data_IF_496406871786
#
_entry.id   IF_496406871786
#
_cell.length_a   1.000
_cell.length_b   1.000
_cell.length_c   1.000
_cell.angle_alpha   90.00
_cell.angle_beta   90.00
_cell.angle_gamma   90.00
#
_symmetry.space_group_name_H-M   'P 1'
#
loop_
_entity.id
_entity.type
_entity.pdbx_description
1 polymer ?
#
# COMPACT_ATOMS: atom_id res chain seq x y z
N UNK A 1 13.64 6.40 -0.03
CA UNK A 1 13.01 7.36 -0.77
C UNK A 1 11.65 6.85 -1.25
N UNK A 2 10.92 7.90 -1.22
CA UNK A 2 9.41 7.23 -1.31
C UNK A 2 9.18 8.40 -2.54
N UNK A 3 8.50 7.84 -3.80
CA UNK A 3 7.70 9.07 -4.08
C UNK A 3 5.96 9.30 -4.11
N UNK A 4 5.78 10.24 -3.86
CA UNK A 4 4.81 10.58 -3.62
C UNK A 4 3.90 11.28 -4.44
N UNK A 5 2.60 11.68 -4.50
CA UNK A 5 1.86 13.16 -4.66
C UNK A 5 0.96 13.34 -3.90
N UNK A 6 0.02 14.49 -3.94
CA UNK A 6 -0.83 14.90 -3.03
C UNK A 6 -1.73 13.90 -2.34
N UNK A 7 -2.31 13.26 -3.38
CA UNK A 7 -3.37 11.93 -2.92
C UNK A 7 -2.69 10.73 -2.33
N UNK A 8 -1.49 10.42 -2.60
CA UNK A 8 -0.68 9.41 -1.43
C UNK A 8 0.60 8.68 -1.96
N UNK A 9 1.13 7.29 -1.56
CA UNK A 9 2.49 7.02 -2.31
C UNK A 9 2.07 6.66 -3.53
N UNK A 10 3.08 6.64 -4.28
CA UNK A 10 3.28 5.87 -5.66
C UNK A 10 3.84 4.62 -5.50
N UNK A 11 4.66 4.84 -4.82
CA UNK A 11 6.08 3.68 -4.73
C UNK A 11 7.63 4.30 -4.03
N UNK A 12 8.57 3.04 -4.29
CA UNK A 12 9.98 3.86 -3.90
C UNK A 12 10.64 3.82 -4.60
N UNK A 13 11.89 4.45 -4.66
CA UNK A 13 12.81 4.43 -5.69
C UNK A 13 13.83 3.25 -5.40
N UNK A 14 14.15 2.24 -6.52
CA UNK A 14 14.49 0.94 -7.11
C UNK A 14 16.15 1.72 -6.97
N UNK A 15 16.34 2.40 -8.40
CA UNK A 15 17.67 2.55 -8.68
C UNK A 15 17.48 4.11 -9.33
N UNK A 16 18.85 4.48 -8.64
CA UNK A 16 19.23 6.08 -9.13
C UNK A 16 20.31 6.10 -10.06
N UNK A 17 20.23 6.80 -11.14
CA UNK A 17 21.07 7.11 -12.19
C UNK A 17 21.83 8.60 -12.22
N UNK A 18 22.49 8.62 -13.59
CA UNK A 18 22.82 9.97 -13.27
C UNK A 18 21.63 11.45 -13.72
N UNK A 19 20.82 11.23 -14.07
CA UNK A 19 19.86 12.03 -14.56
C UNK A 19 17.88 11.72 -14.22
N UNK A 20 18.10 10.44 -13.68
CA UNK A 20 16.75 9.92 -13.44
C UNK A 20 17.18 8.86 -12.30
N UNK A 21 15.48 8.00 -12.41
CA UNK A 21 15.56 7.06 -10.99
C UNK A 21 14.34 6.20 -11.51
N UNK A 22 14.44 4.76 -11.33
CA UNK A 22 13.19 3.94 -11.38
C UNK A 22 12.28 3.81 -9.68
N UNK A 23 11.37 3.89 -10.12
CA UNK A 23 10.77 3.30 -9.25
C UNK A 23 9.75 2.24 -9.01
N UNK A 24 9.73 1.23 -8.39
CA UNK A 24 8.60 0.51 -7.83
C UNK A 24 7.55 0.84 -7.44
N UNK A 25 6.49 1.07 -8.20
CA UNK A 25 5.03 1.22 -8.06
C UNK A 25 4.63 0.40 -7.04
N UNK A 26 3.27 0.97 -6.14
CA UNK A 26 2.60 0.36 -5.18
C UNK A 26 1.92 -0.86 -5.41
N UNK A 27 1.39 -0.89 -6.89
CA UNK A 27 0.85 -1.90 -7.60
C UNK A 27 1.73 -3.05 -8.04
N UNK A 28 3.25 -2.86 -8.46
CA UNK A 28 3.92 -3.64 -8.98
C UNK A 28 3.93 -5.14 -7.93
N UNK A 29 4.11 -6.41 -8.31
CA UNK A 29 4.37 -7.43 -7.64
C UNK A 29 5.47 -7.77 -6.61
N UNK A 30 6.26 -6.63 -7.37
CA UNK A 30 7.86 -6.76 -6.22
C UNK A 30 7.50 -5.75 -5.26
N UNK A 31 6.64 -5.15 -4.96
CA UNK A 31 6.19 -3.59 -3.75
C UNK A 31 5.22 -4.79 -2.71
N UNK A 32 6.15 -4.07 -1.84
CA UNK A 32 5.62 -4.48 -0.08
C UNK A 32 5.91 -3.35 0.43
N UNK A 33 4.63 -2.76 1.47
CA UNK A 33 5.00 -1.63 2.70
C UNK A 33 3.89 -2.06 3.33
N UNK A 34 4.82 -1.75 4.65
CA UNK A 34 3.85 -1.95 5.77
C UNK A 34 2.95 -0.39 6.15
N UNK A 35 1.30 -1.52 6.13
CA UNK A 35 0.40 -0.45 6.11
C UNK A 35 -0.57 -0.84 7.39
N UNK A 36 -1.10 0.00 7.74
CA UNK A 36 -2.20 0.13 8.82
C UNK A 36 -3.95 0.35 8.17
N UNK A 37 -4.97 -0.40 9.14
CA UNK A 37 -6.16 -0.14 8.47
C UNK A 37 -6.54 1.06 9.52
N UNK A 38 -6.98 2.43 9.34
CA UNK A 38 -7.25 3.31 9.65
C UNK A 38 -8.18 3.20 11.85
N UNK A 39 -9.53 2.82 10.66
CA UNK A 39 -10.74 2.12 11.99
C UNK A 39 -10.28 0.87 12.92
N UNK A 40 -9.78 -0.19 12.66
CA UNK A 40 -9.22 -1.64 13.64
C UNK A 40 -7.93 -1.00 13.77
N UNK A 41 -7.22 0.11 13.43
CA UNK A 41 -6.00 0.06 13.88
C UNK A 41 -4.65 -1.03 13.50
N UNK A 42 -4.98 -2.54 12.86
CA UNK A 42 -4.29 -3.45 12.87
C UNK A 42 -3.56 -3.08 11.36
N UNK A 43 -2.43 -3.56 11.60
CA UNK A 43 -1.29 -3.65 11.02
C UNK A 43 -1.26 -4.75 9.88
N UNK A 44 -1.00 -4.93 8.46
CA UNK A 44 -0.25 -5.60 7.62
C UNK A 44 0.44 -5.11 7.02
N UNK A 45 0.90 -6.10 5.62
CA UNK A 45 1.85 -5.80 4.93
C UNK A 45 1.02 -5.97 3.32
N UNK A 46 1.38 -4.25 2.63
CA UNK A 46 0.51 -4.35 1.75
C UNK A 46 1.23 -5.05 0.14
N UNK A 47 0.68 -5.71 -0.20
CA UNK A 47 1.65 -6.28 -1.54
C UNK A 47 0.92 -5.89 -2.82
N UNK A 48 1.99 -5.54 -3.91
CA UNK A 48 1.12 -4.73 -5.15
C UNK A 48 0.71 -6.50 -6.22
N UNK A 49 -0.41 -6.30 -6.79
CA UNK A 49 -0.93 -7.73 -7.74
C UNK A 49 -0.45 -7.51 -8.93
N UNK A 50 -0.03 -6.36 -9.65
CA UNK A 50 0.27 -5.90 -11.13
C UNK A 50 -0.94 -5.74 -12.25
N UNK A 51 -2.18 -5.90 -11.68
CA UNK A 51 -3.46 -5.42 -11.66
C UNK A 51 -4.07 -3.99 -11.45
N UNK A 52 -3.08 -3.21 -11.13
CA UNK A 52 -3.56 -2.01 -10.35
C UNK A 52 -4.71 -2.20 -8.85
N UNK A 53 -4.37 -3.03 -8.60
CA UNK A 53 -4.74 -3.50 -7.22
C UNK A 53 -3.65 -4.05 -5.86
N UNK A 54 -4.18 -3.78 -4.89
CA UNK A 54 -2.99 -4.55 -4.14
C UNK A 54 -3.61 -5.38 -3.10
N UNK A 55 -3.09 -6.51 -2.76
CA UNK A 55 -3.74 -7.29 -1.39
C UNK A 55 -2.96 -6.77 -0.17
N UNK A 56 -3.85 -6.92 0.99
CA UNK A 56 -3.33 -6.54 2.13
C UNK A 56 -3.37 -7.84 3.22
N UNK A 57 -2.30 -8.51 3.28
CA UNK A 57 -1.83 -9.82 3.89
C UNK A 57 -1.36 -9.54 5.50
N UNK A 58 -1.39 -10.83 6.38
CA UNK A 58 -0.85 -11.01 7.42
C UNK A 58 -2.19 -10.11 8.29
N UNK A 59 -3.73 -10.05 8.26
CA UNK A 59 -4.31 -9.20 8.89
C UNK A 59 -5.44 -10.74 9.44
N UNK A 60 -5.16 -10.86 10.75
CA UNK A 60 -6.25 -12.17 11.40
C UNK A 60 -7.75 -11.86 11.38
N UNK A 61 -8.11 -13.58 10.81
CA UNK A 61 -9.73 -13.35 10.86
C UNK A 61 -10.49 -13.19 12.01
N UNK A 62 -9.79 -12.83 12.85
CA UNK A 62 -10.47 -12.58 14.64
C UNK A 62 -10.87 -10.63 14.16
N UNK A 63 -10.19 -9.91 13.52
CA UNK A 63 -10.41 -8.64 12.95
C UNK A 63 -11.55 -8.40 11.89
N UNK A 64 -12.38 -7.48 12.52
CA UNK A 64 -13.69 -7.24 11.93
C UNK A 64 -13.19 -5.97 10.65
N UNK A 65 -12.60 -6.32 9.71
CA UNK A 65 -12.22 -5.26 8.30
C UNK A 65 -13.63 -5.08 7.49
N UNK A 66 -14.01 -4.04 7.60
CA UNK A 66 -14.97 -3.58 6.81
C UNK A 66 -14.57 -2.66 5.18
N UNK A 67 -15.48 -3.72 4.25
CA UNK A 67 -15.17 -2.72 2.59
C UNK A 67 -15.81 -1.03 2.70
N UNK A 68 -14.45 -0.07 2.62
CA UNK A 68 -14.56 1.08 2.34
C UNK A 68 -13.81 1.33 3.57
N UNK A 69 -13.23 0.76 4.28
CA UNK A 69 -12.27 0.93 5.31
C UNK A 69 -11.01 1.68 4.69
N UNK A 70 -10.47 2.86 5.27
CA UNK A 70 -9.05 3.11 4.87
C UNK A 70 -7.67 2.63 5.03
N UNK A 71 -6.94 2.86 4.48
CA UNK A 71 -5.55 2.10 4.39
C UNK A 71 -4.70 3.56 4.94
N UNK A 72 -3.59 3.19 5.52
CA UNK A 72 -2.91 4.71 5.52
C UNK A 72 -1.19 3.44 5.42
N UNK A 73 -0.26 4.10 5.24
CA UNK A 73 1.26 3.62 5.72
C UNK A 73 1.30 3.37 7.30
N UNK A 74 2.10 2.68 7.84
CA UNK A 74 2.52 2.45 9.07
C UNK A 74 3.52 3.05 9.86
N UNK A 75 4.90 3.18 8.81
CA UNK A 75 5.91 3.57 9.07
C UNK A 75 6.85 2.98 9.59
N UNK A 76 6.10 1.41 9.83
CA UNK A 76 7.22 0.46 10.78
C UNK A 76 8.07 -0.40 9.88
N UNK A 77 8.27 -0.31 8.74
CA UNK A 77 8.93 -0.47 7.17
C UNK A 77 10.54 0.47 7.21
N UNK A 78 10.53 1.56 7.84
CA UNK A 78 11.38 2.43 8.07
C UNK A 78 11.15 3.21 6.40
N UNK A 79 10.70 2.53 5.77
CA UNK A 79 10.78 3.17 4.13
C UNK A 79 9.94 4.46 4.06
N UNK A 80 8.72 3.92 4.19
CA UNK A 80 7.06 4.89 4.11
C UNK A 80 7.43 5.82 5.23
N UNK A 81 6.83 7.40 5.11
CA UNK A 81 6.52 8.18 6.58
C UNK A 81 5.04 7.17 7.44
N UNK A 82 4.82 7.35 8.22
CA UNK A 82 3.68 7.03 8.97
C UNK A 82 2.57 7.74 8.12
N UNK A 83 1.38 7.58 7.95
CA UNK A 83 0.12 8.56 7.79
C UNK A 83 -0.18 8.91 6.45
N UNK A 84 0.82 8.18 5.45
CA UNK A 84 0.05 8.94 3.84
C UNK A 84 -1.03 8.22 3.45
N UNK A 85 -2.13 8.49 2.74
CA UNK A 85 -3.40 8.10 2.68
C UNK A 85 -2.88 7.08 1.43
N UNK A 86 -3.61 5.45 1.77
CA UNK A 86 -2.73 4.82 0.34
C UNK A 86 -4.09 4.44 -0.30
N UNK A 87 -5.47 4.01 0.23
CA UNK A 87 -6.64 3.96 -0.53
C UNK A 87 -7.41 3.21 0.49
N UNK A 88 -8.87 2.46 -0.30
CA UNK A 88 -9.44 1.77 0.53
C UNK A 88 -9.26 0.57 0.67
N UNK A 89 -9.86 -0.04 0.83
CA UNK A 89 -10.38 -1.93 1.03
C UNK A 89 -11.55 -2.00 0.20
N UNK A 90 -11.29 -2.78 -0.65
CA UNK A 90 -12.27 -2.98 -1.89
C UNK A 90 -13.26 -4.64 -1.86
N UNK A 91 -12.79 -5.38 -1.11
CA UNK A 91 -12.72 -6.29 -0.85
C UNK A 91 -12.71 -7.34 0.50
N UNK A 92 -13.30 -7.95 1.13
CA UNK A 92 -12.69 -9.17 2.07
C UNK A 92 -13.65 -10.35 2.03
N UNK A 93 -12.34 -11.19 2.22
CA UNK A 93 -12.42 -12.84 1.90
C UNK A 93 -12.36 -13.66 3.48
N UNK A 94 -13.16 -14.32 3.76
CA UNK A 94 -12.55 -15.21 4.78
C UNK A 94 -12.66 -16.58 4.57
N UNK A 95 -11.59 -16.81 4.08
CA UNK A 95 -11.89 -18.59 3.45
C UNK A 95 -12.18 -19.93 4.96
N UNK A 96 -12.60 -20.80 4.80
CA UNK A 96 -12.04 -21.97 5.63
C UNK A 96 -10.93 -21.98 5.84
N UNK A 97 -10.41 -22.58 7.15
CA UNK A 97 -8.85 -23.24 7.64
C UNK A 97 -7.81 -22.12 7.44
N UNK A 98 -7.79 -21.26 6.98
CA UNK A 98 -7.27 -19.89 6.81
C UNK A 98 -6.56 -19.54 8.05
N UNK A 99 -5.73 -19.00 8.72
CA UNK A 99 -5.70 -18.22 9.87
C UNK A 99 -5.88 -16.74 9.92
N UNK A 100 -5.56 -15.90 8.28
CA UNK A 100 -5.50 -14.51 8.17
C UNK A 100 -6.74 -14.49 7.45
N UNK A 101 -7.42 -13.29 6.58
CA UNK A 101 -8.12 -12.72 5.68
C UNK A 101 -7.78 -12.46 4.30
N UNK A 102 -8.41 -12.62 3.79
CA UNK A 102 -8.00 -12.19 1.71
C UNK A 102 -8.43 -10.81 1.55
N UNK A 103 -7.33 -9.61 1.69
CA UNK A 103 -8.06 -8.20 1.70
C UNK A 103 -7.38 -7.42 0.58
N UNK A 104 -8.54 -7.45 -0.21
CA UNK A 104 -8.41 -6.49 -1.33
C UNK A 104 -8.14 -5.11 -1.02
N UNK A 105 -7.49 -4.03 -1.69
CA UNK A 105 -6.63 -2.46 -1.53
C UNK A 105 -6.74 -1.68 -3.13
N UNK A 106 -7.86 -1.31 -3.03
CA UNK A 106 -7.87 -0.18 -4.08
C UNK A 106 -7.16 1.07 -3.89
N UNK A 107 -5.79 0.96 -4.39
CA UNK A 107 -5.37 2.30 -4.16
C UNK A 107 -6.21 3.96 -4.70
N UNK A 108 -5.70 5.18 -3.96
CA UNK A 108 -6.82 6.19 -4.25
C UNK A 108 -6.51 7.14 -5.19
N UNK A 109 -5.72 6.53 -5.77
CA UNK A 109 -5.38 7.23 -7.19
C UNK A 109 -4.51 5.87 -8.59
N UNK A 110 -4.69 6.50 -9.81
CA UNK A 110 -4.14 5.42 -10.99
C UNK A 110 -2.82 5.61 -10.92
N UNK A 111 -2.32 4.95 -10.45
CA UNK A 111 -0.82 4.84 -11.06
C UNK A 111 -0.30 4.76 -12.52
N UNK A 112 -0.87 4.48 -13.22
CA UNK A 112 -0.60 4.62 -14.51
C UNK A 112 -0.79 5.86 -14.94
N UNK A 113 -1.42 7.05 -14.23
CA UNK A 113 -1.51 7.98 -14.83
C UNK A 113 -0.96 9.21 -14.50
N UNK A 114 0.52 9.12 -13.60
CA UNK A 114 1.56 9.76 -13.00
C UNK A 114 2.18 10.42 -13.36
N UNK A 115 2.07 12.40 -14.00
CA UNK A 115 3.17 12.71 -14.67
C UNK A 115 3.92 13.36 -13.48
N UNK A 116 3.83 13.73 -12.37
CA UNK A 116 4.47 14.43 -11.37
C UNK A 116 4.52 13.42 -10.02
N UNK A 117 5.77 13.22 -9.15
CA UNK A 117 6.06 13.09 -7.90
C UNK A 117 6.85 13.99 -7.16
N UNK A 118 6.80 13.88 -6.05
CA UNK A 118 7.70 14.61 -4.69
C UNK A 118 8.44 13.35 -4.53
N UNK A 119 9.75 13.04 -4.35
CA UNK A 119 10.47 12.33 -3.37
C UNK A 119 10.79 13.29 -1.55
N UNK A 120 10.22 12.14 -1.32
CA UNK A 120 10.25 12.09 0.19
C UNK A 120 11.57 11.26 0.48
N UNK A 121 12.93 11.99 1.24
CA UNK A 121 13.63 11.21 1.59
C UNK A 121 13.75 11.57 2.98
N UNK A 122 13.89 10.86 4.44
CA UNK A 122 14.28 10.62 5.42
C UNK A 122 15.27 11.08 5.92
#
# INVERSE_FOLDING_TARGET
MVAVTPLGPVGKIHRIFDDGASIILLTDVNSSVAVRLQSTRVVGILEGRGDGTCSLKYVSKRVEVKVGEQVVTSGLDGIFPDGLFVGYVSEVKKEEGEMFQLIQVLPAQDLNAIEEVVILKR
#
